data_IF_542404967119
#
_entry.id   IF_542404967119
#
_cell.length_a   1.000
_cell.length_b   1.000
_cell.length_c   1.000
_cell.angle_alpha   90.00
_cell.angle_beta   90.00
_cell.angle_gamma   90.00
#
_symmetry.space_group_name_H-M   'P 1'
#
loop_
_entity.id
_entity.type
_entity.pdbx_description
1 polymer ?
#
# COMPACT_ATOMS: atom_id res chain seq x y z
N UNK A 1 28.88 37.58 1.44
CA UNK A 1 28.70 37.31 0.48
C UNK A 1 28.15 35.81 0.58
N UNK A 2 27.77 35.24 1.39
CA UNK A 2 28.07 33.30 1.70
C UNK A 2 26.79 32.94 1.28
N UNK A 3 27.25 31.75 0.14
CA UNK A 3 25.97 31.13 -0.37
C UNK A 3 25.60 29.92 0.96
N UNK A 4 24.88 30.15 1.52
CA UNK A 4 24.50 29.19 1.88
C UNK A 4 24.28 27.90 1.09
N UNK A 5 25.17 26.48 0.87
CA UNK A 5 24.71 25.38 0.21
C UNK A 5 23.87 24.69 1.58
N UNK A 6 23.07 24.01 1.08
CA UNK A 6 21.64 23.48 1.37
C UNK A 6 22.26 21.86 0.93
N UNK A 7 22.87 21.37 1.49
CA UNK A 7 23.00 19.97 1.56
C UNK A 7 21.83 19.30 1.40
N UNK A 8 21.30 18.86 0.34
CA UNK A 8 20.30 17.83 0.50
C UNK A 8 20.94 16.82 0.92
N UNK A 9 20.39 16.23 1.86
CA UNK A 9 20.54 14.97 2.61
C UNK A 9 19.88 13.70 1.67
N UNK A 10 20.33 13.28 0.70
CA UNK A 10 19.79 12.00 0.20
C UNK A 10 19.48 11.15 1.54
N UNK A 11 18.20 11.48 1.42
CA UNK A 11 17.93 10.40 2.71
C UNK A 11 17.79 8.73 2.29
N UNK A 12 18.91 8.45 3.05
CA UNK A 12 19.16 7.37 2.21
C UNK A 12 17.78 6.15 3.10
N UNK A 13 17.36 5.19 1.91
CA UNK A 13 16.36 4.18 1.90
C UNK A 13 17.27 3.07 2.92
N UNK A 14 15.73 3.13 4.17
CA UNK A 14 16.52 2.00 4.93
C UNK A 14 15.07 1.36 5.17
N UNK A 15 15.37 0.01 5.49
CA UNK A 15 14.08 -0.96 6.11
C UNK A 15 14.52 -1.39 7.52
N UNK A 16 13.52 -1.40 8.74
CA UNK A 16 13.90 -1.99 9.57
C UNK A 16 12.89 -2.99 9.66
N UNK A 17 12.94 -3.90 10.58
CA UNK A 17 11.44 -4.74 10.84
C UNK A 17 11.17 -4.31 12.24
N UNK A 18 9.66 -4.68 12.34
CA UNK A 18 9.19 -3.86 13.59
C UNK A 18 8.87 -5.24 14.43
N UNK A 19 8.10 -5.23 16.11
CA UNK A 19 8.01 -5.98 16.47
C UNK A 19 6.13 -6.23 16.03
N UNK A 20 5.50 -7.35 16.82
CA UNK A 20 4.22 -6.90 15.98
C UNK A 20 3.29 -6.02 16.77
N UNK A 21 3.44 -6.12 18.10
CA UNK A 21 3.02 -4.81 19.15
C UNK A 21 3.12 -3.22 18.69
N UNK A 22 4.16 -2.81 17.46
CA UNK A 22 4.23 -1.94 17.00
C UNK A 22 3.12 -1.22 16.08
N UNK A 23 1.72 -1.98 15.68
CA UNK A 23 0.89 -2.10 14.72
C UNK A 23 0.60 -0.23 15.20
N UNK A 24 0.25 -0.06 13.72
CA UNK A 24 -0.58 1.66 14.12
C UNK A 24 -0.67 2.14 12.85
N UNK A 25 -1.16 3.67 12.79
CA UNK A 25 -0.95 4.36 11.85
C UNK A 25 0.63 4.75 11.24
N UNK A 26 0.68 4.56 10.02
CA UNK A 26 2.29 5.06 9.52
C UNK A 26 2.81 3.56 9.53
N UNK A 27 2.38 2.41 10.24
CA UNK A 27 2.95 1.24 10.06
C UNK A 27 2.94 0.54 9.00
N UNK A 28 4.00 -0.33 7.96
CA UNK A 28 4.01 -0.71 6.65
C UNK A 28 4.04 -1.99 6.68
N UNK A 29 3.06 -2.78 6.54
CA UNK A 29 2.88 -4.13 5.99
C UNK A 29 3.75 -4.66 4.89
N UNK A 30 4.90 -5.94 4.91
CA UNK A 30 4.76 -6.19 4.18
C UNK A 30 3.99 -7.92 3.84
N UNK A 31 3.91 -8.02 2.85
CA UNK A 31 2.97 -9.30 3.01
C UNK A 31 4.29 -10.49 2.32
N UNK A 32 4.10 -11.76 3.51
CA UNK A 32 4.88 -12.75 3.01
C UNK A 32 5.12 -13.65 1.72
N UNK A 33 5.86 -13.96 1.43
CA UNK A 33 5.81 -15.23 0.09
C UNK A 33 5.05 -16.27 0.60
N UNK A 34 4.20 -16.77 -0.93
CA UNK A 34 3.56 -17.34 -1.06
C UNK A 34 2.03 -16.75 0.08
N UNK A 35 1.77 -16.16 1.24
CA UNK A 35 0.71 -16.24 2.00
C UNK A 35 -0.79 -15.43 1.34
N UNK A 36 -0.79 -15.42 0.12
CA UNK A 36 -1.57 -14.29 -0.86
C UNK A 36 -1.35 -14.97 -2.08
N UNK A 37 -2.66 -15.51 -2.87
CA UNK A 37 -2.73 -15.56 -4.31
C UNK A 37 -3.76 -14.52 -4.86
N UNK A 38 -3.99 -13.21 -4.15
CA UNK A 38 -4.69 -12.12 -4.66
C UNK A 38 -3.95 -10.67 -5.09
N UNK A 39 -4.61 -9.79 -4.78
CA UNK A 39 -3.88 -8.26 -4.41
C UNK A 39 -2.88 -8.18 -3.67
N UNK A 40 -2.84 -9.10 -2.76
CA UNK A 40 -1.68 -8.48 -1.27
C UNK A 40 -0.45 -9.28 -1.78
N UNK A 41 -0.57 -10.23 -3.03
CA UNK A 41 0.84 -11.12 -3.44
C UNK A 41 1.76 -9.82 -3.57
N UNK A 42 2.92 -10.09 -3.38
CA UNK A 42 4.12 -9.20 -3.24
C UNK A 42 3.50 -7.59 -3.02
N UNK A 43 2.66 -7.33 -2.04
CA UNK A 43 2.62 -5.85 -2.02
C UNK A 43 3.00 -5.47 -0.06
N UNK A 44 3.46 -4.53 -0.21
CA UNK A 44 3.60 -3.57 1.04
C UNK A 44 1.96 -2.62 1.14
N UNK A 45 1.80 -2.49 1.80
CA UNK A 45 0.92 -1.94 2.62
C UNK A 45 0.98 -0.58 4.00
N UNK A 46 0.43 0.77 3.39
CA UNK A 46 1.10 1.71 4.40
C UNK A 46 -0.44 1.50 5.58
N UNK A 47 -0.63 1.33 6.61
CA UNK A 47 -1.37 1.90 7.28
C UNK A 47 -1.91 3.09 7.88
N UNK A 48 -3.09 3.61 7.46
CA UNK A 48 -3.35 5.25 7.26
C UNK A 48 -3.98 5.16 8.35
N UNK A 49 -4.86 4.70 9.07
CA UNK A 49 -6.20 4.31 9.93
C UNK A 49 -5.29 2.88 11.19
N UNK A 50 -5.56 2.64 12.32
CA UNK A 50 -5.62 1.61 12.81
C UNK A 50 -6.37 1.69 14.65
N UNK A 51 -7.47 1.32 14.58
CA UNK A 51 -8.09 1.35 16.07
C UNK A 51 -9.01 -0.17 16.06
N UNK A 52 -8.46 -0.90 17.31
CA UNK A 52 -8.91 -1.71 18.11
C UNK A 52 -10.54 -2.14 17.87
N UNK A 53 -11.33 -1.23 18.10
CA UNK A 53 -12.45 -1.42 18.02
C UNK A 53 -13.52 -1.09 16.49
N UNK A 54 -12.62 -0.31 15.95
CA UNK A 54 -13.36 0.24 14.29
C UNK A 54 -12.71 -0.29 13.25
N UNK A 55 -11.47 -1.15 13.54
CA UNK A 55 -10.73 -1.96 12.31
C UNK A 55 -9.49 -1.32 12.10
N UNK A 56 -9.03 -1.40 10.82
CA UNK A 56 -8.24 -1.30 10.33
C UNK A 56 -8.12 -0.50 9.32
N UNK A 57 -7.51 0.75 8.12
CA UNK A 57 -7.94 1.62 7.04
C UNK A 57 -6.07 1.07 6.52
N UNK A 58 -5.45 0.70 5.43
CA UNK A 58 -4.62 1.09 4.80
C UNK A 58 -4.23 1.22 2.87
N UNK A 59 -3.11 1.61 2.38
CA UNK A 59 -2.92 1.46 1.34
C UNK A 59 -1.74 0.73 0.54
N UNK A 60 -2.01 0.04 -0.31
CA UNK A 60 -1.42 -0.91 -1.04
C UNK A 60 -0.48 0.20 -1.77
N UNK A 61 0.94 0.14 -1.59
CA UNK A 61 2.30 0.87 -2.03
C UNK A 61 3.07 0.78 -3.35
N UNK A 62 2.60 -0.08 -3.95
CA UNK A 62 3.34 -1.11 -5.09
C UNK A 62 2.65 -1.33 -6.24
N UNK A 63 1.66 -0.89 -6.30
CA UNK A 63 0.68 -1.39 -7.50
C UNK A 63 0.30 -0.11 -8.23
N UNK A 64 1.48 -0.22 -9.36
CA UNK A 64 0.99 0.97 -10.65
C UNK A 64 -0.06 0.55 -11.10
N UNK A 65 -0.85 1.71 -11.48
CA UNK A 65 -1.45 1.52 -12.52
C UNK A 65 -1.60 2.25 -13.56
N UNK A 66 -2.47 2.32 -14.86
CA UNK A 66 -1.86 2.89 -16.18
C UNK A 66 -2.81 4.32 -16.21
N UNK A 67 -3.46 4.43 -15.40
CA UNK A 67 -4.12 5.73 -14.99
C UNK A 67 -3.04 6.63 -14.40
N UNK A 68 -3.64 8.11 -14.76
CA UNK A 68 -3.36 9.13 -14.46
C UNK A 68 -5.07 9.83 -13.85
N UNK A 69 -4.73 10.72 -12.60
CA UNK A 69 -5.09 11.62 -12.12
C UNK A 69 -6.27 12.51 -12.80
N UNK A 70 -5.88 13.18 -13.58
CA UNK A 70 -7.45 13.52 -14.65
C UNK A 70 -7.88 12.33 -15.45
N UNK A 71 -8.03 11.19 -15.71
CA UNK A 71 -8.74 10.15 -15.78
C UNK A 71 -9.88 9.29 -14.79
N UNK A 72 -9.28 10.23 -13.71
CA UNK A 72 -10.22 9.57 -12.49
C UNK A 72 -10.98 10.70 -12.05
N UNK A 73 -10.69 12.32 -12.27
CA UNK A 73 -11.29 13.19 -11.48
C UNK A 73 -11.95 13.98 -12.59
N UNK A 74 -12.86 15.09 -11.79
CA UNK A 74 -13.31 15.97 -13.03
C UNK A 74 -12.24 16.63 -13.92
N UNK A 75 -12.19 16.84 -15.01
CA UNK A 75 -11.49 17.58 -15.65
C UNK A 75 -10.48 19.08 -15.37
N UNK A 76 -9.31 18.91 -15.09
CA UNK A 76 -8.86 19.90 -14.38
C UNK A 76 -8.92 20.53 -12.97
N UNK A 77 -9.72 19.77 -12.58
CA UNK A 77 -9.71 19.75 -10.54
C UNK A 77 -9.06 19.59 -9.87
N UNK A 78 -8.08 19.10 -10.31
CA UNK A 78 -6.51 18.84 -9.61
C UNK A 78 -5.20 20.14 -10.39
N UNK A 79 -5.69 20.67 -11.25
CA UNK A 79 -4.47 21.27 -11.87
C UNK A 79 -3.69 20.67 -11.99
N UNK A 80 -2.00 21.29 -11.97
CA UNK A 80 -0.68 20.85 -12.22
C UNK A 80 -0.82 19.25 -11.46
N UNK A 81 -1.67 18.78 -10.50
CA UNK A 81 -1.29 17.28 -9.70
C UNK A 81 -2.41 16.26 -11.32
N UNK A 82 -2.65 16.69 -12.34
CA UNK A 82 -3.72 16.16 -12.80
C UNK A 82 -2.67 15.05 -13.89
N UNK A 83 -1.42 15.07 -13.89
CA UNK A 83 -0.85 14.21 -14.78
C UNK A 83 0.23 13.54 -14.03
N UNK A 84 -0.27 13.08 -12.54
CA UNK A 84 0.10 12.06 -11.30
C UNK A 84 -0.36 11.30 -11.72
N UNK A 85 0.68 10.21 -11.89
CA UNK A 85 0.18 7.97 -11.98
C UNK A 85 -0.75 7.80 -11.17
N UNK A 86 -1.56 7.39 -10.96
CA UNK A 86 -2.40 6.81 -9.82
C UNK A 86 -1.98 5.16 -9.04
N UNK A 87 -2.40 4.91 -8.07
CA UNK A 87 -1.66 3.50 -8.04
C UNK A 87 -3.27 3.38 -7.46
N UNK A 88 -3.21 1.53 -7.31
CA UNK A 88 -4.56 0.84 -6.74
C UNK A 88 -4.23 0.83 -5.48
N UNK A 89 -4.77 1.44 -4.85
CA UNK A 89 -4.82 1.40 -2.74
C UNK A 89 -5.35 -0.02 -2.32
N UNK A 90 -6.40 -0.40 -3.16
CA UNK A 90 -6.89 -1.56 -2.68
C UNK A 90 -8.31 -1.92 -3.42
N UNK A 91 -9.12 -2.71 -2.90
CA UNK A 91 -10.85 -3.18 -3.01
C UNK A 91 -11.70 -2.74 -2.56
N UNK A 92 -11.19 -2.00 -1.21
CA UNK A 92 -11.97 -1.28 -0.41
C UNK A 92 -12.45 0.16 -0.64
N UNK A 93 -13.51 0.50 0.45
CA UNK A 93 -14.45 2.05 -0.44
C UNK A 93 -14.93 2.23 -1.13
N UNK A 94 -15.57 3.25 -1.00
CA UNK A 94 -16.14 3.82 -2.37
C UNK A 94 -15.19 4.60 -3.89
N UNK A 95 -15.63 4.77 -4.95
CA UNK A 95 -14.55 5.61 -5.62
C UNK A 95 -13.86 7.03 -4.99
N UNK A 96 -12.49 6.66 -4.06
CA UNK A 96 -12.51 7.22 -3.00
C UNK A 96 -10.83 7.35 -3.83
N UNK A 97 -10.12 8.76 -3.83
CA UNK A 97 -9.32 8.76 -4.13
C UNK A 97 -7.76 9.38 -2.74
N UNK A 98 -7.12 8.93 -2.81
CA UNK A 98 -6.34 9.43 -1.36
C UNK A 98 -4.86 9.75 -1.39
N UNK A 99 -4.84 11.05 -1.64
CA UNK A 99 -3.11 11.47 -1.68
C UNK A 99 -2.39 11.33 -0.33
N UNK A 100 -1.37 10.73 -0.80
CA UNK A 100 0.07 11.24 0.40
C UNK A 100 1.21 11.91 -0.14
N UNK A 101 1.65 12.20 0.68
CA UNK A 101 2.95 13.56 0.86
C UNK A 101 3.91 12.83 1.82
N UNK A 102 5.32 13.74 1.94
CA UNK A 102 5.83 13.95 2.62
C UNK A 102 6.24 14.97 3.40
N UNK A 103 4.93 16.09 3.20
CA UNK A 103 5.22 17.72 3.14
C UNK A 103 4.11 17.92 4.96
N UNK A 104 5.26 18.40 6.06
CA UNK A 104 4.37 18.50 6.94
C UNK A 104 3.84 19.95 7.13
N UNK A 105 4.15 20.62 6.62
CA UNK A 105 3.77 22.07 6.63
C UNK A 105 2.64 22.56 5.29
N UNK A 106 2.10 20.98 4.52
CA UNK A 106 1.24 21.63 3.88
C UNK A 106 -0.74 21.70 4.84
N UNK A 107 -1.51 22.47 4.10
CA UNK A 107 -2.14 23.03 5.03
C UNK A 107 -3.65 21.74 4.84
N UNK A 108 -4.18 21.11 5.55
CA UNK A 108 -5.31 20.47 5.49
C UNK A 108 -4.79 18.94 5.31
N UNK A 109 -3.71 18.83 5.53
CA UNK A 109 -3.20 17.49 5.17
C UNK A 109 -3.29 17.21 7.41
N UNK A 110 -3.22 15.62 7.39
CA UNK A 110 -3.42 14.95 8.30
C UNK A 110 -2.02 13.87 8.53
N UNK A 111 -1.33 14.28 9.50
CA UNK A 111 -0.28 13.66 10.14
C UNK A 111 -0.62 11.89 10.07
N UNK A 112 -0.06 10.65 9.21
CA UNK A 112 -0.40 9.29 9.65
C UNK A 112 0.98 8.81 10.39
N UNK A 113 1.82 9.41 10.35
CA UNK A 113 2.78 9.30 11.72
C UNK A 113 4.04 8.69 10.50
N UNK A 114 5.40 8.89 11.42
CA UNK A 114 6.84 8.91 10.64
C UNK A 114 7.08 9.51 9.21
N UNK A 115 6.84 10.77 9.44
CA UNK A 115 6.53 11.76 8.06
C UNK A 115 5.76 11.53 7.02
N UNK A 116 4.91 10.41 7.16
CA UNK A 116 3.68 10.37 6.00
C UNK A 116 2.56 11.09 6.66
N UNK A 117 2.00 11.88 5.31
CA UNK A 117 0.79 13.09 5.85
C UNK A 117 -0.49 12.39 4.08
N UNK A 118 -1.77 12.70 4.74
CA UNK A 118 -2.58 12.15 3.69
C UNK A 118 -3.25 13.54 3.47
N UNK A 119 -3.86 14.06 2.64
CA UNK A 119 -5.08 15.37 1.97
C UNK A 119 -4.44 16.35 1.77
N UNK A 120 -4.77 17.34 2.08
CA UNK A 120 -4.19 18.75 1.53
C UNK A 120 -4.31 19.16 0.16
N UNK A 121 -5.30 18.36 -0.92
CA UNK A 121 -5.14 18.21 -2.13
C UNK A 121 -4.84 20.05 -2.74
N UNK A 122 -5.94 20.66 -2.09
CA UNK A 122 -6.43 22.13 -2.60
C UNK A 122 -5.20 22.88 -2.54
N UNK A 123 -4.63 23.00 -1.72
CA UNK A 123 -2.76 23.05 -1.41
C UNK A 123 -1.87 22.31 -1.66
N UNK A 124 -1.92 21.23 -2.07
CA UNK A 124 -0.78 21.01 -2.68
C UNK A 124 -0.84 21.30 -4.39
N UNK A 125 -2.35 21.21 -4.98
CA UNK A 125 -2.01 21.63 -6.28
C UNK A 125 -1.59 23.41 -6.41
N UNK A 126 -2.31 24.35 -5.65
CA UNK A 126 -1.82 25.69 -4.98
C UNK A 126 0.00 25.55 -5.37
N UNK A 127 0.36 24.83 -4.30
CA UNK A 127 2.05 25.04 -3.86
C UNK A 127 2.59 24.23 -5.52
N UNK A 128 1.97 23.67 -6.27
CA UNK A 128 2.67 22.99 -7.23
C UNK A 128 2.20 24.27 -8.25
N UNK A 129 1.42 24.69 -8.61
CA UNK A 129 0.81 26.10 -9.68
C UNK A 129 1.92 26.63 -9.51
N UNK A 130 1.79 27.27 -8.06
CA UNK A 130 3.45 28.13 -7.44
C UNK A 130 4.52 27.68 -7.74
N UNK A 131 5.01 26.67 -8.16
CA UNK A 131 6.70 26.07 -8.36
C UNK A 131 6.82 26.16 -6.71
N UNK A 132 6.25 25.97 -6.16
CA UNK A 132 6.84 25.68 -4.40
C UNK A 132 7.09 24.30 -4.07
N UNK A 133 6.83 23.79 -4.88
CA UNK A 133 6.64 22.18 -4.88
C UNK A 133 6.44 21.56 -6.12
N UNK A 134 7.05 20.23 -6.38
CA UNK A 134 6.98 19.32 -7.92
C UNK A 134 5.70 18.58 -7.40
N UNK A 135 5.42 18.12 -8.50
CA UNK A 135 4.08 17.41 -8.77
C UNK A 135 4.45 16.07 -7.91
N UNK A 136 5.68 15.30 -8.20
CA UNK A 136 6.11 14.16 -8.02
C UNK A 136 6.21 13.65 -6.25
N UNK A 137 6.42 14.96 -5.79
CA UNK A 137 5.84 14.80 -4.05
C UNK A 137 4.83 14.11 -3.77
N UNK A 138 3.73 14.28 -4.21
CA UNK A 138 2.19 13.95 -4.44
C UNK A 138 2.17 12.65 -4.92
N UNK A 139 1.40 11.64 -4.31
CA UNK A 139 1.20 10.29 -4.83
C UNK A 139 0.00 9.82 -4.36
N UNK A 140 -1.21 9.48 -5.48
CA UNK A 140 -2.46 9.51 -5.50
C UNK A 140 -2.86 7.70 -5.76
N UNK A 141 -3.64 7.03 -4.58
CA UNK A 141 -3.77 5.92 -4.79
C UNK A 141 -5.27 5.76 -4.08
N UNK A 142 -5.84 5.14 -5.87
CA UNK A 142 -7.24 4.85 -5.58
C UNK A 142 -7.65 3.73 -5.01
N UNK A 143 -8.68 3.77 -3.93
CA UNK A 143 -9.78 3.08 -2.59
C UNK A 143 -8.60 2.84 -1.47
N UNK A 144 -8.99 1.75 -0.99
CA UNK A 144 -8.34 1.33 0.11
C UNK A 144 -8.33 -0.42 0.66
N UNK A 145 -7.63 -0.67 1.52
CA UNK A 145 -8.06 -2.51 2.19
C UNK A 145 -8.41 -1.58 3.00
N UNK A 146 -9.17 -2.53 4.23
CA UNK A 146 -9.87 -2.21 4.91
C UNK A 146 -9.87 -3.86 5.34
N UNK A 147 -9.74 -3.31 7.26
CA UNK A 147 -9.82 -4.76 8.01
C UNK A 147 -10.66 -4.70 9.05
N UNK A 148 -11.07 -5.78 9.34
CA UNK A 148 -12.34 -5.58 10.54
C UNK A 148 -11.73 -5.91 11.87
N UNK A 149 -12.12 -5.10 12.89
CA UNK A 149 -11.56 -5.48 14.20
C UNK A 149 -11.13 -6.67 14.27
N UNK A 150 -9.66 -6.52 15.05
CA UNK A 150 -8.73 -7.99 15.12
C UNK A 150 -8.15 -8.42 14.05
N UNK A 151 -8.89 -8.04 13.23
CA UNK A 151 -8.65 -9.18 11.53
C UNK A 151 -6.96 -9.31 10.78
N UNK A 152 -6.44 -8.41 10.87
CA UNK A 152 -5.36 -7.86 10.98
C UNK A 152 -4.10 -8.55 11.72
N UNK A 153 -4.31 -8.26 12.98
CA UNK A 153 -3.82 -8.85 13.91
C UNK A 153 -3.51 -10.59 14.20
N UNK A 154 -5.15 -11.13 13.98
CA UNK A 154 -5.08 -11.94 13.05
C UNK A 154 -4.23 -12.74 12.40
N UNK A 155 -3.75 -12.07 10.81
CA UNK A 155 -2.97 -12.62 9.96
C UNK A 155 -1.41 -12.28 10.18
N UNK A 156 -1.43 -11.01 11.10
CA UNK A 156 0.33 -11.12 11.40
C UNK A 156 0.59 -12.12 12.17
N UNK A 157 -0.18 -12.63 13.64
CA UNK A 157 -0.11 -12.94 13.69
C UNK A 157 0.17 -14.75 13.48
N UNK A 158 -0.59 -14.95 12.19
CA UNK A 158 -0.62 -16.23 11.30
C UNK A 158 1.03 -16.25 10.35
N UNK A 159 1.52 -14.96 10.75
CA UNK A 159 2.58 -15.09 9.88
C UNK A 159 2.38 -14.38 8.03
N UNK A 160 1.61 -14.03 7.80
CA UNK A 160 1.10 -13.91 6.78
C UNK A 160 1.33 -12.48 6.28
N UNK A 161 1.55 -11.53 6.91
CA UNK A 161 2.04 -10.13 7.13
C UNK A 161 3.37 -10.27 8.34
N UNK A 162 4.64 -8.91 7.95
CA UNK A 162 5.28 -8.65 8.65
C UNK A 162 5.24 -7.30 8.84
N UNK A 163 5.54 -6.72 10.07
CA UNK A 163 5.67 -5.12 10.14
C UNK A 163 6.94 -4.92 9.61
N UNK A 164 7.17 -3.67 8.94
CA UNK A 164 8.55 -3.01 8.46
C UNK A 164 8.11 -1.58 8.54
N UNK A 165 9.52 -1.14 9.17
CA UNK A 165 9.52 0.51 8.58
C UNK A 165 10.48 0.75 7.96
N UNK A 166 9.75 1.59 7.05
CA UNK A 166 10.18 2.40 5.67
C UNK A 166 10.68 3.65 6.04
N UNK A 167 11.75 3.99 5.56
CA UNK A 167 12.13 5.75 4.95
C UNK A 167 11.28 6.46 4.34
N UNK A 168 10.62 7.50 4.48
CA UNK A 168 10.29 8.71 3.92
C UNK A 168 10.72 8.04 2.57
N UNK A 169 11.86 7.89 2.43
CA UNK A 169 12.42 8.18 0.62
C UNK A 169 11.85 6.47 -0.21
N UNK A 170 11.24 5.75 0.61
CA UNK A 170 10.87 4.84 0.29
C UNK A 170 9.10 4.86 -0.64
N UNK A 171 8.81 5.66 -0.14
CA UNK A 171 7.39 6.05 0.09
C UNK A 171 7.50 7.34 -1.32
N UNK A 172 7.39 8.32 -1.20
CA UNK A 172 7.91 8.91 -2.41
C UNK A 172 9.27 9.33 -2.94
N UNK A 173 10.18 8.35 -3.08
CA UNK A 173 10.91 7.84 -4.21
C UNK A 173 10.99 7.49 -5.64
N UNK A 174 11.92 7.46 -6.31
CA UNK A 174 11.55 6.70 -7.63
C UNK A 174 11.96 5.38 -7.62
N UNK A 175 11.01 4.50 -7.63
CA UNK A 175 11.02 3.11 -7.49
C UNK A 175 11.96 3.10 -8.84
N UNK A 176 13.21 1.70 -8.76
CA UNK A 176 13.79 1.59 -9.61
C UNK A 176 13.15 0.38 -10.40
N UNK A 177 14.07 -0.76 -11.52
CA UNK A 177 12.96 -1.32 -12.77
C UNK A 177 12.62 -2.65 -11.37
N UNK A 178 13.21 -2.62 -10.40
CA UNK A 178 12.31 -4.10 -9.47
C UNK A 178 11.44 -3.58 -8.77
N UNK A 179 10.36 -4.00 -8.38
CA UNK A 179 8.92 -3.87 -7.84
C UNK A 179 9.64 -3.52 -6.59
N UNK A 180 9.39 -2.54 -5.66
CA UNK A 180 9.11 -2.03 -4.37
C UNK A 180 9.71 -3.03 -3.26
N UNK A 181 8.57 -4.18 -2.98
CA UNK A 181 8.67 -5.34 -2.62
C UNK A 181 9.45 -6.36 -2.63
N UNK A 182 10.11 -6.15 -3.77
CA UNK A 182 11.18 -7.29 -4.06
C UNK A 182 12.86 -6.74 -3.43
N UNK A 183 12.63 -5.10 -3.33
CA UNK A 183 13.89 -4.50 -2.94
C UNK A 183 13.63 -4.23 -1.12
N UNK A 184 12.49 -4.29 -0.75
CA UNK A 184 12.56 -4.04 0.67
C UNK A 184 12.69 -5.26 1.48
N UNK A 185 12.65 -6.16 0.96
CA UNK A 185 12.46 -8.07 1.13
C UNK A 185 13.99 -7.96 1.08
N UNK A 186 15.02 -7.94 -0.14
CA UNK A 186 16.13 -7.43 0.03
C UNK A 186 17.04 -7.15 0.86
N UNK A 187 16.46 -6.25 1.65
CA UNK A 187 17.39 -4.93 2.73
C UNK A 187 16.86 -5.89 4.15
N UNK A 188 15.85 -6.40 4.30
CA UNK A 188 15.43 -7.09 5.88
C UNK A 188 16.37 -8.21 5.97
N UNK A 189 16.94 -8.31 7.31
CA UNK A 189 17.38 -9.74 7.66
C UNK A 189 17.02 -10.54 7.54
N UNK A 190 17.45 -11.92 7.12
CA UNK A 190 16.76 -13.72 6.74
C UNK A 190 16.63 -14.01 8.27
N UNK A 191 14.93 -13.46 8.45
CA UNK A 191 14.72 -14.82 9.71
C UNK A 191 14.91 -15.50 9.49
N UNK A 192 15.93 -16.41 10.17
CA UNK A 192 16.28 -18.12 10.07
C UNK A 192 14.46 -18.26 10.97
N UNK A 193 14.04 -18.93 10.87
CA UNK A 193 13.11 -19.55 10.83
C UNK A 193 14.15 -20.67 11.80
N UNK A 194 13.71 -20.33 13.52
CA UNK A 194 14.12 -21.39 14.46
C UNK A 194 13.38 -22.58 14.33
N UNK A 195 13.96 -23.54 13.25
CA UNK A 195 14.26 -25.10 12.93
C UNK A 195 14.48 -24.88 14.33
N UNK A 196 14.34 -25.54 15.28
CA UNK A 196 14.77 -26.76 16.51
C UNK A 196 16.24 -26.88 16.55
N UNK A 197 16.85 -26.85 17.33
CA UNK A 197 18.25 -27.52 16.98
C UNK A 197 17.29 -28.49 18.12
N UNK A 198 17.24 -29.79 17.58
CA UNK A 198 17.55 -31.10 18.03
C UNK A 198 18.54 -31.48 18.45
N UNK A 199 19.25 -30.67 19.38
CA UNK A 199 19.87 -31.64 20.33
C UNK A 199 19.45 -33.04 20.82
N UNK A 200 19.94 -33.92 20.61
CA UNK A 200 19.48 -35.34 21.06
C UNK A 200 19.37 -35.40 22.69
N UNK A 201 18.50 -35.82 22.87
CA UNK A 201 17.89 -36.89 23.86
C UNK A 201 17.36 -38.00 23.95
N UNK A 202 17.30 -39.33 23.85
CA UNK A 202 17.23 -40.33 23.59
C UNK A 202 16.48 -40.67 24.63
N UNK A 203 15.26 -40.87 24.74
CA UNK A 203 14.49 -41.28 25.73
C UNK A 203 13.24 -42.07 25.15
N UNK A 204 12.70 -43.46 25.07
CA UNK A 204 11.88 -43.94 24.72
C UNK A 204 10.67 -43.89 25.47
N UNK A 205 9.65 -43.59 25.07
CA UNK A 205 8.08 -43.98 25.91
C UNK A 205 7.16 -44.39 24.07
N UNK A 206 6.53 -45.37 24.50
CA UNK A 206 5.73 -46.30 23.58
C UNK A 206 4.59 -45.39 23.62
N UNK A 207 3.71 -45.73 22.42
CA UNK A 207 2.26 -45.06 21.85
C UNK A 207 1.01 -44.78 22.40
N UNK A 208 0.28 -44.17 22.32
CA UNK A 208 -1.17 -44.07 22.52
C UNK A 208 -2.01 -43.21 21.70
N UNK A 209 -2.56 -43.89 20.94
CA UNK A 209 -4.23 -43.45 20.34
C UNK A 209 -4.34 -42.22 19.69
N UNK A 210 -4.33 -41.81 18.36
CA UNK A 210 -5.20 -41.88 17.23
C UNK A 210 -6.36 -40.44 17.81
N UNK A 211 -6.21 -39.48 16.90
CA UNK A 211 -7.52 -39.24 15.63
C UNK A 211 -6.60 -38.57 14.66
N UNK A 212 -6.44 -39.47 13.85
CA UNK A 212 -5.71 -38.01 12.37
C UNK A 212 -6.90 -37.55 11.95
N UNK A 213 -6.71 -36.56 11.13
CA UNK A 213 -7.38 -35.79 10.12
C UNK A 213 -6.00 -35.24 9.11
N UNK A 214 -5.66 -36.30 8.37
CA UNK A 214 -4.64 -36.10 7.34
C UNK A 214 -5.28 -35.06 6.46
N UNK A 215 -4.22 -33.80 6.23
CA UNK A 215 -4.55 -32.35 5.34
C UNK A 215 -3.63 -32.98 4.67
N UNK A 216 -4.03 -33.03 3.52
CA UNK A 216 -3.51 -33.65 2.15
C UNK A 216 -3.01 -32.20 1.97
N UNK A 217 -1.54 -32.05 1.61
CA UNK A 217 -0.95 -30.97 1.23
C UNK A 217 -1.25 -30.65 -0.32
N UNK A 218 -1.94 -30.63 -0.97
CA UNK A 218 -2.49 -30.48 -2.42
C UNK A 218 -1.09 -29.15 -2.94
N UNK A 219 -0.36 -29.79 -3.03
CA UNK A 219 0.80 -28.19 -3.45
C UNK A 219 0.19 -28.02 -4.44
N UNK A 220 -0.98 -27.03 -4.22
CA UNK A 220 -1.39 -25.94 -4.98
C UNK A 220 -0.13 -25.30 -6.75
N UNK A 221 -0.03 -25.39 -7.30
CA UNK A 221 0.93 -24.88 -8.70
C UNK A 221 0.81 -23.41 -8.44
N UNK A 222 1.99 -23.02 -8.64
CA UNK A 222 2.00 -21.00 -8.43
C UNK A 222 1.55 -20.60 -9.55
N UNK A 223 0.42 -19.62 -9.74
CA UNK A 223 -0.19 -19.32 -10.26
C UNK A 223 0.49 -18.76 -11.52
N UNK A 224 0.21 -18.89 -13.07
CA UNK A 224 1.24 -18.12 -14.04
C UNK A 224 1.07 -16.93 -14.38
N UNK A 225 2.14 -16.23 -14.22
CA UNK A 225 2.15 -14.64 -14.39
C UNK A 225 1.50 -14.02 -15.02
N UNK A 226 0.01 -14.91 -16.35
CA UNK A 226 -0.50 -14.56 -16.78
C UNK A 226 -1.98 -14.51 -15.96
N UNK A 227 -1.88 -15.23 -14.83
CA UNK A 227 -3.48 -15.17 -14.26
C UNK A 227 -3.58 -13.76 -13.71
N UNK A 228 -2.04 -13.23 -13.03
CA UNK A 228 -1.89 -11.82 -12.03
C UNK A 228 -2.28 -10.63 -13.14
N UNK A 229 -1.78 -11.21 -14.23
CA UNK A 229 -1.93 -9.67 -15.15
C UNK A 229 -3.52 -9.68 -15.24
N UNK A 230 -4.55 -10.85 -15.98
CA UNK A 230 -5.68 -11.03 -16.06
C UNK A 230 -6.24 -10.40 -14.91
N UNK A 231 -6.22 -10.22 -13.72
CA UNK A 231 -6.93 -10.24 -12.92
C UNK A 231 -6.93 -8.46 -11.98
N UNK A 232 -5.83 -8.13 -12.53
CA UNK A 232 -5.28 -6.89 -12.65
C UNK A 232 -5.75 -6.48 -14.13
N UNK A 233 -5.93 -6.71 -15.27
CA UNK A 233 -6.75 -6.38 -15.61
C UNK A 233 -8.35 -6.30 -15.67
N UNK A 234 -8.85 -7.30 -15.25
CA UNK A 234 -10.26 -7.08 -14.75
C UNK A 234 -10.75 -6.07 -13.60
N UNK A 235 -9.93 -6.11 -12.51
CA UNK A 235 -9.74 -4.84 -11.94
C UNK A 235 -9.65 -3.68 -12.81
N UNK A 236 -9.01 -3.58 -13.41
CA UNK A 236 -9.03 -1.95 -14.86
C UNK A 236 -10.16 -2.30 -15.28
N UNK A 237 -10.92 -3.46 -15.90
CA UNK A 237 -11.71 -2.89 -16.64
C UNK A 237 -13.21 -2.63 -15.87
N UNK A 238 -13.14 -3.01 -14.65
CA UNK A 238 -14.19 -3.21 -13.25
C UNK A 238 -14.15 -1.19 -13.24
N UNK A 239 -12.65 -0.71 -12.89
CA UNK A 239 -12.83 0.61 -12.71
C UNK A 239 -12.97 1.74 -13.95
N UNK A 240 -12.64 0.96 -15.44
CA UNK A 240 -13.36 1.80 -16.51
C UNK A 240 -14.66 1.63 -16.80
N UNK A 241 -15.29 1.33 -16.56
CA UNK A 241 -16.84 0.90 -16.40
C UNK A 241 -17.40 2.11 -15.29
N UNK A 242 -16.85 1.54 -13.94
CA UNK A 242 -17.30 2.96 -13.12
C UNK A 242 -17.02 4.32 -13.31
N UNK A 243 -15.95 4.46 -13.92
CA UNK A 243 -15.41 6.21 -14.82
C UNK A 243 -16.64 6.49 -15.42
N UNK A 244 -16.66 5.20 -16.43
CA UNK A 244 -17.28 5.72 -17.30
C UNK A 244 -19.07 5.62 -17.24
N UNK A 245 -19.47 5.27 -16.30
CA UNK A 245 -21.10 5.53 -16.13
C UNK A 245 -20.98 6.60 -14.91
N UNK A 246 -19.75 7.00 -14.26
CA UNK A 246 -20.11 8.47 -13.30
C UNK A 246 -20.05 9.53 -14.10
N UNK A 247 -19.10 9.61 -15.14
CA UNK A 247 -18.96 10.45 -16.50
C UNK A 247 -20.51 10.39 -17.09
N UNK A 248 -21.35 10.04 -17.75
CA UNK A 248 -22.16 9.94 -18.12
C UNK A 248 -23.40 10.03 -17.12
N UNK A 249 -23.60 9.63 -15.95
CA UNK A 249 -24.03 10.23 -14.96
C UNK A 249 -24.02 12.21 -15.02
N UNK A 250 -23.10 12.16 -14.75
CA UNK A 250 -22.71 14.04 -14.69
C UNK A 250 -23.12 14.69 -15.86
N UNK A 251 -22.71 14.33 -16.83
CA UNK A 251 -23.19 14.39 -18.19
C UNK A 251 -25.02 14.86 -18.66
N UNK A 252 -25.82 13.98 -17.89
CA UNK A 252 -26.62 14.05 -17.86
C UNK A 252 -27.26 15.23 -17.44
N UNK A 253 -26.69 15.18 -15.46
CA UNK A 253 -27.14 16.56 -14.63
C UNK A 253 -26.48 17.64 -15.16
N UNK A 254 -25.50 17.47 -15.98
CA UNK A 254 -25.35 19.59 -16.77
C UNK A 254 -26.38 19.74 -18.03
N UNK A 255 -26.72 18.56 -18.28
CA UNK A 255 -27.61 19.06 -19.26
C UNK A 255 -28.83 19.10 -19.00
N UNK A 256 -29.39 18.70 -18.01
CA UNK A 256 -31.02 19.35 -17.26
C UNK A 256 -30.77 20.46 -16.07
N UNK A 257 -29.42 20.68 -16.11
CA UNK A 257 -29.10 22.19 -15.36
C UNK A 257 -29.08 23.50 -16.52
N UNK A 258 -29.25 22.84 -18.04
CA UNK A 258 -29.10 24.04 -19.14
C UNK A 258 -30.48 24.30 -19.76
N UNK A 259 -31.65 23.16 -19.17
CA UNK A 259 -32.97 23.34 -19.68
C UNK A 259 -33.50 24.49 -18.59
#
# INVERSE_FOLDING_TARGET
>A
MSRLGTKTNSKKQWVNPQPNDSLGAGSVLMAEPGSFDHYFLESLVLILEHDDATGTRGVLLNHETPWFVDEMTAPGALGPLSTNGVFLGGDAGKDTMVMLHGEHELPGARDVGRGVYVGGVSNAARAVAEGALPPDRFKFFYKSVEWLPRQLEGQIGAGQFRLVELSPAWLFGQSGHRSMWQEVREQLPYLETAEGDNGGVTGAVAPGAATGLAYEKKVKQRPKKRDVAEEASRGVRHMRKGVEEHRQARDAEDSKLKE
#
